data_IF_325881598077
#
_entry.id   IF_325881598077
#
_cell.length_a   1.000
_cell.length_b   1.000
_cell.length_c   1.000
_cell.angle_alpha   90.00
_cell.angle_beta   90.00
_cell.angle_gamma   90.00
#
_symmetry.space_group_name_H-M   'P 1'
#
loop_
_entity.id
_entity.type
_entity.pdbx_description
1 polymer ?
2 non-polymer ?
3 non-polymer ?
4 water ?
#
# COMPACT_ATOMS: atom_id res chain seq x y z
N UNK A 1 -30.71 4.30 1.67
CA UNK A 1 -29.37 3.71 1.48
C UNK A 1 -28.41 4.39 2.46
N UNK A 2 -27.47 3.61 2.97
CA UNK A 2 -26.49 4.06 3.94
C UNK A 2 -25.13 4.25 3.27
N UNK A 3 -24.57 5.45 3.47
CA UNK A 3 -23.32 5.88 2.86
C UNK A 3 -22.34 6.24 3.93
N UNK A 4 -21.19 5.57 3.91
CA UNK A 4 -20.10 5.85 4.81
C UNK A 4 -19.02 6.62 4.07
N UNK A 5 -18.59 7.74 4.66
CA UNK A 5 -17.41 8.46 4.19
C UNK A 5 -16.33 8.09 5.20
N UNK A 6 -15.35 7.29 4.77
CA UNK A 6 -14.35 6.73 5.63
C UNK A 6 -12.98 7.31 5.23
N UNK A 7 -12.25 7.93 6.13
CA UNK A 7 -11.05 8.65 5.77
C UNK A 7 -9.90 8.51 6.73
N UNK A 8 -8.72 8.78 6.20
CA UNK A 8 -7.54 9.02 6.98
C UNK A 8 -7.03 10.42 6.64
N UNK A 9 -6.66 11.20 7.67
CA UNK A 9 -6.02 12.49 7.49
C UNK A 9 -4.98 12.69 8.57
N UNK A 10 -3.81 13.18 8.18
CA UNK A 10 -2.81 13.56 9.18
C UNK A 10 -2.79 15.07 9.42
N UNK A 11 -2.90 15.88 8.37
CA UNK A 11 -2.80 17.34 8.50
C UNK A 11 -4.09 18.09 8.17
N UNK A 12 -5.19 17.37 8.06
CA UNK A 12 -6.49 17.98 7.89
C UNK A 12 -7.04 18.12 6.47
N UNK A 13 -6.23 17.88 5.44
CA UNK A 13 -6.73 18.14 4.07
C UNK A 13 -7.84 17.15 3.68
N UNK A 14 -7.58 15.84 3.91
CA UNK A 14 -8.59 14.86 3.64
C UNK A 14 -9.81 15.03 4.59
N UNK A 15 -9.57 15.45 5.82
CA UNK A 15 -10.67 15.72 6.75
C UNK A 15 -11.60 16.78 6.13
N UNK A 16 -11.03 17.89 5.63
CA UNK A 16 -11.86 18.89 4.98
C UNK A 16 -12.61 18.36 3.74
N UNK A 17 -11.92 17.60 2.93
CA UNK A 17 -12.56 16.97 1.77
C UNK A 17 -13.68 16.03 2.16
N UNK A 18 -13.49 15.26 3.23
CA UNK A 18 -14.49 14.30 3.68
C UNK A 18 -15.80 15.01 4.06
N UNK A 19 -15.67 16.17 4.72
CA UNK A 19 -16.85 16.97 5.08
C UNK A 19 -17.61 17.37 3.83
N UNK A 20 -16.88 17.79 2.79
CA UNK A 20 -17.53 18.16 1.52
C UNK A 20 -18.21 16.96 0.85
N UNK A 21 -17.52 15.82 0.81
CA UNK A 21 -18.12 14.61 0.23
C UNK A 21 -19.46 14.29 0.96
N UNK A 22 -19.43 14.36 2.29
CA UNK A 22 -20.60 14.08 3.09
C UNK A 22 -21.72 15.05 2.82
N UNK A 23 -21.38 16.33 2.66
CA UNK A 23 -22.38 17.33 2.31
C UNK A 23 -23.07 16.97 1.02
N UNK A 24 -22.29 16.58 0.02
CA UNK A 24 -22.87 16.22 -1.25
C UNK A 24 -23.79 15.02 -1.15
N UNK A 25 -23.33 14.00 -0.45
CA UNK A 25 -24.12 12.80 -0.28
C UNK A 25 -25.43 13.12 0.44
N UNK A 26 -25.36 14.05 1.38
CA UNK A 26 -26.55 14.42 2.16
C UNK A 26 -27.61 15.18 1.36
N UNK A 27 -27.28 15.68 0.17
CA UNK A 27 -28.25 16.31 -0.72
C UNK A 27 -29.25 15.28 -1.31
N UNK A 28 -28.91 13.99 -1.26
CA UNK A 28 -29.74 12.94 -1.85
C UNK A 28 -30.81 12.41 -0.89
N UNK A 29 -32.07 12.59 -1.28
CA UNK A 29 -33.20 12.01 -0.56
C UNK A 29 -33.00 10.51 -0.41
N UNK A 30 -33.12 10.03 0.82
CA UNK A 30 -32.99 8.59 1.07
C UNK A 30 -31.60 8.11 1.38
N UNK A 31 -30.61 8.98 1.28
CA UNK A 31 -29.25 8.64 1.68
C UNK A 31 -29.04 9.03 3.12
N UNK A 32 -28.59 8.09 3.93
CA UNK A 32 -28.24 8.30 5.33
C UNK A 32 -26.71 8.28 5.37
N UNK A 33 -26.09 9.41 5.70
CA UNK A 33 -24.64 9.59 5.57
C UNK A 33 -23.99 9.66 6.95
N UNK A 34 -22.83 9.01 7.07
CA UNK A 34 -22.02 8.96 8.28
C UNK A 34 -20.54 9.16 7.87
N UNK A 35 -19.80 9.95 8.63
CA UNK A 35 -18.39 10.20 8.46
C UNK A 35 -17.62 9.60 9.62
N UNK A 36 -16.67 8.73 9.30
CA UNK A 36 -15.77 8.14 10.28
C UNK A 36 -14.34 8.15 9.79
N UNK A 37 -13.40 8.06 10.72
CA UNK A 37 -12.00 7.93 10.40
C UNK A 37 -11.45 6.54 10.74
N UNK A 38 -10.36 6.18 10.09
CA UNK A 38 -9.59 5.01 10.52
C UNK A 38 -8.65 5.44 11.64
N UNK A 39 -8.29 4.50 12.51
CA UNK A 39 -7.40 4.85 13.60
C UNK A 39 -6.07 5.40 13.17
N UNK A 40 -5.55 6.36 13.94
CA UNK A 40 -4.18 6.73 13.82
C UNK A 40 -3.35 5.58 14.37
N UNK A 41 -2.31 5.17 13.67
CA UNK A 41 -1.45 4.11 14.10
C UNK A 41 -0.21 4.59 14.84
N UNK A 42 0.18 5.84 14.60
CA UNK A 42 1.27 6.47 15.32
C UNK A 42 0.90 6.78 16.77
N UNK A 43 1.84 6.48 17.70
CA UNK A 43 1.65 6.95 19.04
C UNK A 43 1.48 8.47 19.02
N UNK A 44 0.57 9.00 19.85
CA UNK A 44 0.36 10.45 19.88
C UNK A 44 1.63 11.28 19.97
N UNK A 45 2.62 10.79 20.73
CA UNK A 45 3.85 11.50 20.85
C UNK A 45 4.51 11.77 19.48
N UNK A 46 4.51 10.74 18.65
CA UNK A 46 5.11 10.83 17.30
C UNK A 46 4.24 11.64 16.34
N UNK A 47 2.91 11.48 16.44
CA UNK A 47 1.95 12.29 15.66
C UNK A 47 2.11 13.78 15.96
N UNK A 48 2.25 14.12 17.24
CA UNK A 48 2.46 15.51 17.65
C UNK A 48 3.83 16.03 17.20
N UNK A 49 4.87 15.18 17.27
CA UNK A 49 6.22 15.60 16.82
C UNK A 49 6.17 15.96 15.35
N UNK A 50 5.35 15.24 14.59
CA UNK A 50 5.23 15.45 13.17
C UNK A 50 4.31 16.62 12.79
N UNK A 51 3.68 17.26 13.78
CA UNK A 51 2.77 18.40 13.54
C UNK A 51 1.37 17.98 13.06
N UNK A 52 0.94 16.79 13.44
CA UNK A 52 -0.38 16.28 13.02
C UNK A 52 -1.52 17.08 13.60
N UNK A 53 -2.63 17.08 12.90
CA UNK A 53 -3.84 17.74 13.32
C UNK A 53 -4.71 16.68 13.97
N UNK A 54 -4.93 16.79 15.26
CA UNK A 54 -5.68 15.73 15.95
C UNK A 54 -7.09 15.59 15.32
N UNK A 55 -7.41 14.34 14.98
CA UNK A 55 -8.70 13.99 14.35
C UNK A 55 -9.65 13.63 15.48
N UNK A 56 -10.88 14.12 15.39
CA UNK A 56 -11.96 13.84 16.35
C UNK A 56 -13.27 13.15 15.82
N UNK A 57 -13.38 12.89 14.51
CA UNK A 57 -14.50 12.06 14.01
C UNK A 57 -14.46 10.72 14.72
N UNK A 58 -15.62 10.04 14.81
CA UNK A 58 -15.64 8.71 15.39
C UNK A 58 -14.74 7.77 14.57
N UNK A 59 -14.10 6.86 15.27
CA UNK A 59 -13.26 5.87 14.68
C UNK A 59 -14.06 4.65 14.25
N UNK A 60 -13.93 4.28 12.99
CA UNK A 60 -14.60 3.11 12.46
C UNK A 60 -13.90 1.83 12.88
N UNK A 61 -14.70 0.76 13.03
CA UNK A 61 -14.13 -0.58 13.11
C UNK A 61 -14.07 -1.16 11.69
N UNK A 62 -13.20 -2.17 11.48
CA UNK A 62 -13.19 -2.75 10.13
C UNK A 62 -14.48 -3.45 9.80
N UNK A 63 -15.09 -4.04 10.82
CA UNK A 63 -16.26 -4.90 10.61
C UNK A 63 -17.52 -4.13 10.27
N UNK A 64 -17.64 -2.87 10.72
CA UNK A 64 -18.88 -2.13 10.48
C UNK A 64 -19.05 -1.69 9.03
N UNK A 65 -17.98 -1.81 8.24
CA UNK A 65 -18.06 -1.46 6.84
C UNK A 65 -19.21 -2.21 6.17
N UNK A 66 -19.50 -3.42 6.69
CA UNK A 66 -20.56 -4.28 6.14
C UNK A 66 -21.95 -3.67 6.18
N UNK A 67 -22.12 -2.66 7.04
CA UNK A 67 -23.42 -2.06 7.29
C UNK A 67 -23.85 -1.02 6.25
N UNK A 68 -22.98 -0.68 5.32
CA UNK A 68 -23.23 0.41 4.40
C UNK A 68 -23.48 -0.09 2.98
N UNK A 69 -24.22 0.68 2.21
CA UNK A 69 -24.50 0.38 0.82
C UNK A 69 -23.42 0.96 -0.11
N UNK A 70 -22.76 2.01 0.36
CA UNK A 70 -21.65 2.66 -0.39
C UNK A 70 -20.64 3.15 0.61
N UNK A 71 -19.38 3.03 0.24
CA UNK A 71 -18.30 3.53 1.07
C UNK A 71 -17.41 4.41 0.19
N UNK A 72 -17.18 5.65 0.64
CA UNK A 72 -16.35 6.59 -0.08
C UNK A 72 -15.11 6.79 0.77
N UNK A 73 -13.96 6.33 0.26
CA UNK A 73 -12.70 6.23 0.98
C UNK A 73 -11.83 7.45 0.66
N UNK A 74 -11.31 8.11 1.69
CA UNK A 74 -10.39 9.22 1.53
C UNK A 74 -9.05 8.91 2.11
N UNK A 75 -7.97 9.16 1.34
CA UNK A 75 -6.62 8.94 1.84
C UNK A 75 -5.69 9.97 1.21
N UNK A 76 -4.72 10.48 1.99
CA UNK A 76 -3.65 11.22 1.33
C UNK A 76 -2.82 10.34 0.44
N UNK A 77 -2.16 10.99 -0.53
CA UNK A 77 -1.18 10.37 -1.42
C UNK A 77 0.12 10.24 -0.63
N UNK A 78 0.63 9.01 -0.50
CA UNK A 78 1.88 8.67 0.15
C UNK A 78 2.77 7.90 -0.84
N UNK A 79 3.59 8.65 -1.57
CA UNK A 79 4.44 8.07 -2.64
C UNK A 79 3.60 7.18 -3.57
N UNK A 80 2.45 7.73 -4.00
CA UNK A 80 1.61 7.07 -4.99
C UNK A 80 0.82 5.87 -4.51
N UNK A 81 0.71 5.71 -3.19
CA UNK A 81 -0.14 4.70 -2.55
C UNK A 81 -1.03 5.39 -1.49
N UNK A 82 -2.02 4.66 -1.01
CA UNK A 82 -2.72 5.07 0.18
C UNK A 82 -1.78 5.14 1.38
N UNK A 83 -2.24 5.79 2.44
CA UNK A 83 -1.40 5.87 3.64
C UNK A 83 -1.26 4.52 4.33
N UNK A 84 -0.19 4.41 5.14
CA UNK A 84 -0.02 3.22 5.96
C UNK A 84 -1.19 3.00 6.88
N UNK A 85 -1.80 4.10 7.37
CA UNK A 85 -2.94 3.96 8.28
C UNK A 85 -4.14 3.35 7.60
N UNK A 86 -4.43 3.81 6.38
CA UNK A 86 -5.54 3.23 5.63
C UNK A 86 -5.20 1.77 5.22
N UNK A 87 -3.96 1.50 4.85
CA UNK A 87 -3.54 0.16 4.47
C UNK A 87 -3.65 -0.81 5.66
N UNK A 88 -3.20 -0.37 6.83
CA UNK A 88 -3.30 -1.19 8.04
C UNK A 88 -4.78 -1.50 8.34
N UNK A 89 -5.63 -0.49 8.25
CA UNK A 89 -7.06 -0.68 8.45
C UNK A 89 -7.65 -1.70 7.47
N UNK A 90 -7.37 -1.52 6.18
CA UNK A 90 -7.90 -2.43 5.18
C UNK A 90 -7.36 -3.85 5.34
N UNK A 91 -6.14 -3.98 5.85
CA UNK A 91 -5.57 -5.29 6.14
C UNK A 91 -6.33 -6.02 7.28
N UNK A 92 -7.19 -5.30 7.99
CA UNK A 92 -8.00 -5.90 9.05
C UNK A 92 -9.39 -6.30 8.56
N UNK A 93 -9.62 -6.21 7.25
CA UNK A 93 -10.93 -6.60 6.66
C UNK A 93 -10.96 -8.01 6.04
N UNK A 94 -10.02 -8.84 6.44
CA UNK A 94 -9.99 -10.20 5.99
C UNK A 94 -11.23 -11.01 6.37
N UNK A 95 -11.76 -10.75 7.56
CA UNK A 95 -12.99 -11.39 7.99
C UNK A 95 -14.20 -11.08 7.15
N UNK A 96 -14.32 -9.83 6.72
CA UNK A 96 -15.35 -9.47 5.75
C UNK A 96 -15.12 -10.10 4.39
N UNK A 97 -13.84 -10.13 3.98
CA UNK A 97 -13.49 -10.68 2.70
C UNK A 97 -13.98 -12.13 2.65
N UNK A 98 -13.66 -12.88 3.69
CA UNK A 98 -13.99 -14.29 3.70
C UNK A 98 -15.51 -14.50 3.64
N UNK A 99 -16.28 -13.60 4.23
CA UNK A 99 -17.74 -13.75 4.27
C UNK A 99 -18.49 -13.10 3.12
N UNK A 100 -17.77 -12.42 2.23
CA UNK A 100 -18.44 -11.73 1.11
C UNK A 100 -19.24 -10.50 1.51
N UNK A 101 -18.92 -9.95 2.67
CA UNK A 101 -19.75 -8.91 3.25
C UNK A 101 -19.83 -7.59 2.47
N UNK A 102 -18.77 -7.25 1.72
CA UNK A 102 -18.76 -6.02 0.92
C UNK A 102 -19.08 -6.25 -0.54
N UNK A 103 -19.36 -7.49 -0.90
CA UNK A 103 -19.54 -7.86 -2.31
C UNK A 103 -20.69 -7.07 -2.92
N UNK A 104 -20.41 -6.41 -4.05
CA UNK A 104 -21.41 -5.71 -4.79
C UNK A 104 -21.78 -4.33 -4.31
N UNK A 105 -21.23 -3.92 -3.16
CA UNK A 105 -21.47 -2.59 -2.62
C UNK A 105 -20.67 -1.56 -3.39
N UNK A 106 -21.12 -0.31 -3.37
CA UNK A 106 -20.45 0.74 -4.11
C UNK A 106 -19.25 1.26 -3.36
N UNK A 107 -18.19 1.56 -4.10
CA UNK A 107 -16.97 2.16 -3.57
C UNK A 107 -16.49 3.27 -4.44
N UNK A 108 -15.90 4.29 -3.80
CA UNK A 108 -15.36 5.43 -4.53
C UNK A 108 -14.27 6.03 -3.69
N UNK A 109 -13.34 6.74 -4.33
CA UNK A 109 -12.13 7.18 -3.62
C UNK A 109 -11.79 8.64 -3.91
N UNK A 110 -11.34 9.35 -2.88
CA UNK A 110 -10.80 10.71 -3.04
C UNK A 110 -9.47 10.82 -2.36
N UNK A 111 -8.68 11.80 -2.79
CA UNK A 111 -7.33 11.91 -2.26
C UNK A 111 -6.87 13.37 -2.10
N UNK A 112 -5.66 13.51 -1.56
CA UNK A 112 -4.97 14.79 -1.37
C UNK A 112 -3.52 14.59 -1.65
N UNK A 113 -2.86 15.60 -2.16
CA UNK A 113 -1.51 15.49 -2.49
C UNK A 113 -0.80 16.82 -2.38
N UNK A 114 0.52 16.78 -2.25
CA UNK A 114 1.33 17.96 -2.58
C UNK A 114 1.37 18.15 -4.10
N UNK A 115 2.49 18.67 -4.57
CA UNK A 115 2.49 19.16 -5.95
C UNK A 115 3.38 18.23 -6.76
N UNK A 116 3.69 17.09 -6.19
CA UNK A 116 4.61 16.12 -6.71
C UNK A 116 4.04 15.07 -7.60
N UNK A 117 2.71 15.01 -7.79
CA UNK A 117 2.18 13.83 -8.49
C UNK A 117 2.01 12.61 -7.60
N UNK A 118 1.34 11.61 -8.15
CA UNK A 118 1.03 10.37 -7.45
C UNK A 118 -0.41 10.14 -7.13
N UNK A 119 -1.25 11.17 -7.23
CA UNK A 119 -2.64 11.05 -6.84
C UNK A 119 -3.37 10.03 -7.67
N UNK A 120 -3.05 9.92 -8.96
CA UNK A 120 -3.75 8.97 -9.80
C UNK A 120 -3.44 7.55 -9.36
N UNK A 121 -2.18 7.31 -9.05
CA UNK A 121 -1.76 6.01 -8.60
C UNK A 121 -2.32 5.66 -7.22
N UNK A 122 -2.45 6.66 -6.35
CA UNK A 122 -3.08 6.40 -5.05
C UNK A 122 -4.51 5.90 -5.25
N UNK A 123 -5.27 6.58 -6.10
CA UNK A 123 -6.65 6.20 -6.27
C UNK A 123 -6.77 4.83 -6.93
N UNK A 124 -6.05 4.59 -8.01
CA UNK A 124 -6.21 3.32 -8.70
C UNK A 124 -5.67 2.15 -7.92
N UNK A 125 -4.62 2.35 -7.12
CA UNK A 125 -4.12 1.25 -6.28
C UNK A 125 -5.06 1.00 -5.08
N UNK A 126 -5.90 1.97 -4.72
CA UNK A 126 -6.95 1.74 -3.74
C UNK A 126 -8.07 0.94 -4.37
N UNK A 127 -8.42 1.27 -5.62
CA UNK A 127 -9.42 0.47 -6.34
C UNK A 127 -9.10 -1.02 -6.32
N UNK A 128 -7.83 -1.37 -6.48
CA UNK A 128 -7.45 -2.78 -6.49
C UNK A 128 -8.01 -3.48 -5.27
N UNK A 129 -7.77 -2.94 -4.10
CA UNK A 129 -8.24 -3.56 -2.87
C UNK A 129 -9.75 -3.70 -2.84
N UNK A 130 -10.44 -2.64 -3.24
CA UNK A 130 -11.90 -2.64 -3.28
C UNK A 130 -12.40 -3.76 -4.20
N UNK A 131 -11.70 -3.99 -5.29
CA UNK A 131 -12.06 -5.06 -6.23
C UNK A 131 -11.89 -6.45 -5.62
N UNK A 132 -10.88 -6.65 -4.78
CA UNK A 132 -10.74 -7.95 -4.11
C UNK A 132 -11.96 -8.26 -3.27
N UNK A 133 -12.58 -7.23 -2.69
CA UNK A 133 -13.84 -7.36 -1.95
C UNK A 133 -15.08 -7.40 -2.85
N UNK A 134 -14.92 -7.36 -4.16
CA UNK A 134 -16.04 -7.41 -5.08
C UNK A 134 -16.87 -6.16 -5.11
N UNK A 135 -16.28 -5.04 -4.66
CA UNK A 135 -17.02 -3.75 -4.70
C UNK A 135 -17.09 -3.18 -6.12
N UNK A 136 -18.23 -2.52 -6.41
CA UNK A 136 -18.42 -1.79 -7.64
C UNK A 136 -17.76 -0.44 -7.51
N UNK A 137 -16.89 -0.11 -8.46
CA UNK A 137 -15.98 1.05 -8.33
C UNK A 137 -16.55 2.21 -9.13
N UNK A 138 -16.68 3.36 -8.49
CA UNK A 138 -17.29 4.55 -9.10
C UNK A 138 -16.22 5.63 -9.28
N UNK A 139 -15.73 5.82 -10.53
CA UNK A 139 -14.92 7.00 -10.83
C UNK A 139 -15.85 8.19 -11.07
N UNK A 140 -15.28 9.38 -11.08
CA UNK A 140 -16.06 10.60 -11.36
C UNK A 140 -16.03 11.09 -12.79
N UNK A 141 -15.10 10.60 -13.61
CA UNK A 141 -15.04 11.02 -14.99
C UNK A 141 -14.79 12.52 -15.08
N UNK A 142 -15.27 13.11 -16.16
CA UNK A 142 -15.04 14.55 -16.38
C UNK A 142 -16.19 15.44 -16.00
N UNK A 143 -16.97 14.94 -15.05
CA UNK A 143 -17.97 15.79 -14.36
C UNK A 143 -17.38 17.11 -13.82
N UNK A 155 -4.84 19.70 -10.68
CA UNK A 155 -4.51 18.27 -10.51
C UNK A 155 -5.70 17.34 -10.62
N UNK A 156 -6.67 17.74 -11.44
CA UNK A 156 -7.93 16.99 -11.59
C UNK A 156 -7.87 15.68 -12.37
N UNK A 157 -8.45 14.66 -11.74
CA UNK A 157 -8.54 13.39 -12.34
C UNK A 157 -9.99 12.92 -12.43
N UNK A 158 -10.20 12.10 -13.44
CA UNK A 158 -11.44 11.39 -13.56
C UNK A 158 -11.57 10.26 -12.56
N UNK A 159 -10.52 9.94 -11.82
CA UNK A 159 -10.56 8.77 -10.94
C UNK A 159 -11.30 9.04 -9.63
N UNK A 160 -11.24 10.30 -9.14
CA UNK A 160 -11.82 10.68 -7.88
C UNK A 160 -11.42 12.12 -7.60
N UNK A 161 -12.12 12.75 -6.67
CA UNK A 161 -11.78 14.13 -6.26
C UNK A 161 -10.42 14.16 -5.62
N UNK A 162 -9.70 15.27 -5.84
CA UNK A 162 -8.39 15.49 -5.26
C UNK A 162 -8.27 16.94 -4.77
N UNK A 163 -7.30 17.15 -3.91
CA UNK A 163 -6.90 18.48 -3.54
C UNK A 163 -5.39 18.55 -3.53
N UNK A 164 -4.84 19.68 -3.95
CA UNK A 164 -3.40 19.97 -3.87
C UNK A 164 -3.06 20.77 -2.58
N UNK A 165 -2.25 20.14 -1.70
CA UNK A 165 -1.94 20.65 -0.33
C UNK A 165 -0.71 21.55 -0.35
N UNK A 166 0.02 21.54 -1.47
CA UNK A 166 1.21 22.36 -1.60
C UNK A 166 2.42 21.59 -1.10
N UNK A 167 3.60 21.97 -1.59
CA UNK A 167 4.86 21.34 -1.17
C UNK A 167 5.07 21.43 0.33
N UNK A 168 4.64 22.55 0.93
CA UNK A 168 4.77 22.80 2.38
C UNK A 168 3.51 22.46 3.19
N UNK A 169 2.49 21.92 2.53
CA UNK A 169 1.24 21.53 3.18
C UNK A 169 0.35 22.69 3.60
N UNK A 170 0.71 23.90 3.23
CA UNK A 170 -0.03 25.05 3.75
C UNK A 170 -1.27 25.43 2.92
N UNK A 171 -1.41 24.89 1.73
CA UNK A 171 -2.60 25.19 0.89
C UNK A 171 -3.81 24.48 1.50
N UNK A 172 -4.96 25.15 1.46
CA UNK A 172 -6.23 24.55 1.88
C UNK A 172 -7.05 24.26 0.67
N UNK A 173 -8.01 23.28 0.75
CA UNK A 173 -8.73 22.99 -0.50
C UNK A 173 -9.42 24.21 -1.09
N UNK A 174 -9.29 24.36 -2.41
CA UNK A 174 -9.94 25.43 -3.13
C UNK A 174 -11.46 25.23 -3.19
N UNK A 175 -12.16 26.31 -3.52
CA UNK A 175 -13.58 26.25 -3.71
C UNK A 175 -13.95 25.19 -4.77
N UNK A 176 -13.21 25.18 -5.88
CA UNK A 176 -13.52 24.27 -6.96
C UNK A 176 -13.27 22.82 -6.53
N UNK A 177 -12.19 22.59 -5.80
CA UNK A 177 -11.90 21.24 -5.32
C UNK A 177 -13.00 20.73 -4.37
N UNK A 178 -13.48 21.60 -3.49
CA UNK A 178 -14.57 21.20 -2.62
C UNK A 178 -15.87 20.95 -3.39
N UNK A 179 -16.13 21.71 -4.44
CA UNK A 179 -17.30 21.47 -5.29
C UNK A 179 -17.25 20.10 -5.97
N UNK A 180 -16.08 19.70 -6.42
CA UNK A 180 -15.91 18.38 -7.05
C UNK A 180 -16.10 17.28 -5.98
N UNK A 181 -15.56 17.47 -4.78
CA UNK A 181 -15.79 16.52 -3.69
C UNK A 181 -17.28 16.40 -3.37
N UNK A 182 -17.99 17.53 -3.30
CA UNK A 182 -19.43 17.47 -3.08
C UNK A 182 -20.14 16.69 -4.18
N UNK A 183 -19.76 16.94 -5.43
CA UNK A 183 -20.33 16.21 -6.55
C UNK A 183 -20.12 14.70 -6.38
N UNK A 184 -18.90 14.31 -6.00
CA UNK A 184 -18.61 12.87 -5.87
C UNK A 184 -19.53 12.24 -4.83
N UNK A 185 -19.70 12.90 -3.70
CA UNK A 185 -20.63 12.38 -2.69
C UNK A 185 -22.07 12.32 -3.21
N UNK A 186 -22.52 13.37 -3.88
CA UNK A 186 -23.89 13.40 -4.37
C UNK A 186 -24.12 12.29 -5.41
N UNK A 187 -23.17 12.13 -6.30
CA UNK A 187 -23.29 11.16 -7.38
C UNK A 187 -23.31 9.74 -6.81
N UNK A 188 -22.35 9.42 -5.94
CA UNK A 188 -22.30 8.10 -5.33
C UNK A 188 -23.57 7.78 -4.51
N UNK A 189 -24.01 8.74 -3.71
CA UNK A 189 -25.20 8.55 -2.90
C UNK A 189 -26.43 8.31 -3.78
N UNK A 190 -26.52 9.04 -4.89
CA UNK A 190 -27.64 8.82 -5.82
C UNK A 190 -27.64 7.42 -6.37
N UNK A 191 -26.46 6.91 -6.74
CA UNK A 191 -26.36 5.55 -7.28
C UNK A 191 -26.74 4.55 -6.17
N UNK A 192 -26.34 4.83 -4.93
CA UNK A 192 -26.67 3.96 -3.81
C UNK A 192 -28.19 3.86 -3.59
N UNK A 193 -28.88 4.99 -3.70
CA UNK A 193 -30.33 5.00 -3.58
C UNK A 193 -31.00 4.30 -4.76
N UNK A 194 -30.50 4.52 -5.98
CA UNK A 194 -31.05 3.82 -7.15
C UNK A 194 -30.95 2.30 -6.97
N UNK A 195 -29.85 1.83 -6.40
CA UNK A 195 -29.63 0.39 -6.22
C UNK A 195 -30.29 -0.23 -5.00
N UNK A 196 -30.45 0.55 -3.92
CA UNK A 196 -30.88 0.01 -2.63
C UNK A 196 -32.11 0.65 -2.01
N UNK A 197 -32.63 1.70 -2.64
CA UNK A 197 -33.73 2.47 -2.06
C UNK A 197 -33.26 3.35 -0.91
N UNK B 1 29.70 -3.33 -3.65
CA UNK B 1 28.33 -2.75 -3.62
C UNK B 1 27.59 -3.39 -2.49
N UNK B 2 26.74 -2.61 -1.85
CA UNK B 2 25.96 -3.08 -0.72
C UNK B 2 24.51 -3.29 -1.14
N UNK B 3 23.99 -4.47 -0.83
CA UNK B 3 22.65 -4.90 -1.20
C UNK B 3 21.88 -5.18 0.07
N UNK B 4 20.73 -4.52 0.21
CA UNK B 4 19.80 -4.81 1.30
C UNK B 4 18.60 -5.59 0.81
N UNK B 5 18.30 -6.71 1.47
CA UNK B 5 17.06 -7.44 1.24
C UNK B 5 16.18 -7.05 2.43
N UNK B 6 15.13 -6.26 2.16
CA UNK B 6 14.26 -5.67 3.19
C UNK B 6 12.88 -6.27 3.05
N UNK B 7 12.34 -6.91 4.07
CA UNK B 7 11.10 -7.66 3.89
C UNK B 7 10.16 -7.52 5.09
N UNK B 8 8.90 -7.86 4.84
CA UNK B 8 7.91 -8.08 5.86
C UNK B 8 7.33 -9.46 5.63
N UNK B 9 7.19 -10.23 6.74
CA UNK B 9 6.56 -11.56 6.69
C UNK B 9 5.76 -11.78 7.95
N UNK B 10 4.54 -12.27 7.81
CA UNK B 10 3.76 -12.67 9.00
C UNK B 10 3.90 -14.15 9.31
N UNK B 11 3.85 -15.00 8.28
CA UNK B 11 3.85 -16.45 8.46
C UNK B 11 5.06 -17.17 7.88
N UNK B 12 6.09 -16.41 7.50
CA UNK B 12 7.35 -16.97 7.07
C UNK B 12 7.56 -17.19 5.58
N UNK B 13 6.53 -17.00 4.74
CA UNK B 13 6.73 -17.25 3.29
C UNK B 13 7.71 -16.24 2.67
N UNK B 14 7.45 -14.95 2.93
CA UNK B 14 8.38 -13.93 2.45
C UNK B 14 9.74 -14.07 3.11
N UNK B 15 9.77 -14.48 4.38
CA UNK B 15 11.07 -14.69 5.00
C UNK B 15 11.89 -15.74 4.27
N UNK B 16 11.26 -16.87 3.91
CA UNK B 16 11.98 -17.90 3.14
C UNK B 16 12.43 -17.38 1.78
N UNK B 17 11.55 -16.61 1.13
CA UNK B 17 11.90 -15.96 -0.14
C UNK B 17 13.07 -15.00 0.01
N UNK B 18 13.08 -14.22 1.08
CA UNK B 18 14.13 -13.25 1.33
C UNK B 18 15.47 -13.94 1.47
N UNK B 19 15.48 -15.05 2.17
CA UNK B 19 16.70 -15.80 2.35
C UNK B 19 17.23 -16.32 1.00
N UNK B 20 16.32 -16.72 0.12
CA UNK B 20 16.70 -17.15 -1.23
C UNK B 20 17.28 -15.97 -2.05
N UNK B 21 16.61 -14.81 -2.00
CA UNK B 21 17.11 -13.63 -2.70
C UNK B 21 18.52 -13.35 -2.22
N UNK B 22 18.72 -13.36 -0.91
CA UNK B 22 20.04 -13.07 -0.33
C UNK B 22 21.11 -14.10 -0.76
N UNK B 23 20.71 -15.37 -0.83
CA UNK B 23 21.59 -16.42 -1.29
C UNK B 23 22.07 -16.14 -2.71
N UNK B 24 21.15 -15.78 -3.58
CA UNK B 24 21.53 -15.47 -4.95
C UNK B 24 22.43 -14.25 -5.01
N UNK B 25 22.08 -13.18 -4.30
CA UNK B 25 22.87 -11.97 -4.28
C UNK B 25 24.31 -12.27 -3.81
N UNK B 26 24.45 -13.18 -2.84
CA UNK B 26 25.75 -13.49 -2.26
C UNK B 26 26.71 -14.18 -3.22
N UNK B 27 26.17 -14.72 -4.32
CA UNK B 27 26.99 -15.35 -5.35
C UNK B 27 27.86 -14.34 -6.09
N UNK B 28 27.49 -13.06 -6.02
CA UNK B 28 28.18 -12.04 -6.76
C UNK B 28 29.39 -11.53 -5.99
N UNK B 29 30.58 -11.77 -6.52
CA UNK B 29 31.77 -11.26 -5.88
C UNK B 29 31.70 -9.71 -5.86
N UNK B 30 32.04 -9.15 -4.72
CA UNK B 30 31.92 -7.70 -4.54
C UNK B 30 30.60 -7.21 -4.01
N UNK B 31 29.58 -8.08 -3.90
CA UNK B 31 28.30 -7.70 -3.30
C UNK B 31 28.33 -8.06 -1.83
N UNK B 32 28.03 -7.09 -0.98
CA UNK B 32 27.89 -7.30 0.44
C UNK B 32 26.38 -7.27 0.72
N UNK B 33 25.83 -8.39 1.14
CA UNK B 33 24.39 -8.56 1.28
C UNK B 33 23.99 -8.60 2.74
N UNK B 34 22.90 -7.93 3.07
CA UNK B 34 22.35 -7.88 4.42
C UNK B 34 20.83 -8.11 4.29
N UNK B 35 20.23 -8.87 5.20
CA UNK B 35 18.81 -9.11 5.28
C UNK B 35 18.25 -8.48 6.54
N UNK B 36 17.25 -7.61 6.40
CA UNK B 36 16.53 -7.02 7.53
C UNK B 36 15.05 -7.04 7.29
N UNK B 37 14.30 -6.97 8.38
CA UNK B 37 12.85 -6.88 8.33
C UNK B 37 12.34 -5.53 8.81
N UNK B 38 11.14 -5.16 8.34
CA UNK B 38 10.47 -3.97 8.84
C UNK B 38 9.76 -4.36 10.15
N UNK B 39 9.56 -3.38 11.04
CA UNK B 39 8.89 -3.69 12.28
C UNK B 39 7.51 -4.24 12.10
N UNK B 40 7.16 -5.17 13.00
CA UNK B 40 5.81 -5.62 13.11
C UNK B 40 5.05 -4.49 13.78
N UNK B 41 3.85 -4.20 13.28
CA UNK B 41 3.03 -3.14 13.82
C UNK B 41 1.95 -3.68 14.81
N UNK B 42 1.62 -4.97 14.68
CA UNK B 42 0.68 -5.63 15.61
C UNK B 42 1.33 -5.81 16.96
N UNK B 43 0.56 -5.57 18.05
CA UNK B 43 1.08 -5.93 19.38
C UNK B 43 1.43 -7.42 19.41
N UNK B 44 2.53 -7.78 20.07
CA UNK B 44 2.96 -9.19 20.09
C UNK B 44 1.87 -10.16 20.52
N UNK B 45 1.02 -9.76 21.46
CA UNK B 45 -0.07 -10.61 21.92
C UNK B 45 -0.98 -11.02 20.75
N UNK B 46 -1.32 -10.06 19.90
CA UNK B 46 -2.18 -10.31 18.74
C UNK B 46 -1.44 -11.10 17.67
N UNK B 47 -0.16 -10.77 17.43
CA UNK B 47 0.67 -11.48 16.45
C UNK B 47 0.78 -12.96 16.80
N UNK B 48 1.02 -13.24 18.09
CA UNK B 48 1.13 -14.61 18.58
C UNK B 48 -0.21 -15.33 18.53
N UNK B 49 -1.30 -14.63 18.88
CA UNK B 49 -2.65 -15.22 18.81
C UNK B 49 -2.97 -15.66 17.37
N UNK B 50 -2.50 -14.87 16.40
CA UNK B 50 -2.76 -15.11 14.99
C UNK B 50 -1.86 -16.18 14.36
N UNK B 51 -0.92 -16.72 15.14
CA UNK B 51 0.00 -17.76 14.68
C UNK B 51 1.14 -17.19 13.87
N UNK B 52 1.52 -15.95 14.14
CA UNK B 52 2.60 -15.30 13.42
C UNK B 52 3.92 -15.94 13.75
N UNK B 53 4.83 -15.86 12.78
CA UNK B 53 6.12 -16.50 12.94
C UNK B 53 7.19 -15.54 13.45
N UNK B 54 7.87 -15.94 14.51
CA UNK B 54 9.06 -15.24 15.02
C UNK B 54 10.26 -15.33 14.04
N UNK B 55 11.03 -14.25 13.96
CA UNK B 55 12.11 -14.13 12.97
C UNK B 55 13.42 -13.55 13.49
N UNK B 56 14.52 -14.12 13.00
CA UNK B 56 15.84 -13.80 13.51
C UNK B 56 16.38 -12.51 12.87
N UNK B 57 15.88 -12.14 11.70
CA UNK B 57 16.48 -10.98 11.04
C UNK B 57 16.37 -9.71 11.92
N UNK B 58 17.42 -8.87 11.89
CA UNK B 58 17.38 -7.58 12.53
C UNK B 58 16.32 -6.67 11.93
N UNK B 59 15.77 -5.82 12.76
CA UNK B 59 14.78 -4.82 12.34
C UNK B 59 15.48 -3.59 11.78
N UNK B 60 15.10 -3.24 10.56
CA UNK B 60 15.66 -2.07 9.89
C UNK B 60 15.07 -0.76 10.46
N UNK B 61 15.87 0.31 10.37
CA UNK B 61 15.37 1.67 10.56
C UNK B 61 15.16 2.28 9.16
N UNK B 62 14.23 3.23 9.03
CA UNK B 62 14.11 3.87 7.73
C UNK B 62 15.41 4.55 7.26
N UNK B 63 16.15 5.15 8.18
CA UNK B 63 17.29 5.95 7.82
C UNK B 63 18.42 5.14 7.21
N UNK B 64 18.53 3.87 7.61
CA UNK B 64 19.66 3.08 7.15
C UNK B 64 19.53 2.64 5.68
N UNK B 65 18.35 2.81 5.08
CA UNK B 65 18.20 2.52 3.65
C UNK B 65 19.18 3.30 2.80
N UNK B 66 19.56 4.49 3.28
CA UNK B 66 20.50 5.35 2.56
C UNK B 66 21.88 4.72 2.36
N UNK B 67 22.20 3.68 3.16
CA UNK B 67 23.51 3.08 3.16
C UNK B 67 23.77 2.05 2.07
N UNK B 68 22.75 1.76 1.26
CA UNK B 68 22.82 0.66 0.32
C UNK B 68 22.80 1.14 -1.10
N UNK B 69 23.38 0.35 -2.00
CA UNK B 69 23.37 0.61 -3.44
C UNK B 69 22.15 0.01 -4.13
N UNK B 70 21.59 -1.04 -3.56
CA UNK B 70 20.41 -1.71 -4.08
C UNK B 70 19.58 -2.16 -2.91
N UNK B 71 18.27 -2.09 -3.06
CA UNK B 71 17.33 -2.56 -2.07
C UNK B 71 16.32 -3.46 -2.76
N UNK B 72 16.19 -4.69 -2.26
CA UNK B 72 15.25 -5.66 -2.79
C UNK B 72 14.17 -5.85 -1.73
N UNK B 73 12.95 -5.40 -2.04
CA UNK B 73 11.80 -5.34 -1.12
C UNK B 73 10.93 -6.54 -1.26
N UNK B 74 10.63 -7.16 -0.14
CA UNK B 74 9.70 -8.28 -0.11
C UNK B 74 8.48 -8.02 0.75
N UNK B 75 7.29 -8.29 0.20
CA UNK B 75 6.06 -8.08 0.91
C UNK B 75 5.06 -9.13 0.51
N UNK B 76 4.26 -9.64 1.46
CA UNK B 76 3.08 -10.38 1.04
C UNK B 76 2.08 -9.47 0.36
N UNK B 77 1.22 -10.10 -0.43
CA UNK B 77 0.10 -9.42 -1.11
C UNK B 77 -1.04 -9.32 -0.12
N UNK B 78 -1.53 -8.10 0.04
CA UNK B 78 -2.67 -7.76 0.89
C UNK B 78 -3.69 -7.06 -0.02
N UNK B 79 -4.64 -7.82 -0.57
CA UNK B 79 -5.63 -7.26 -1.50
C UNK B 79 -4.98 -6.45 -2.61
N UNK B 80 -3.93 -7.00 -3.21
CA UNK B 80 -3.26 -6.35 -4.34
C UNK B 80 -2.40 -5.15 -4.03
N UNK B 81 -2.07 -4.95 -2.75
CA UNK B 81 -1.11 -3.91 -2.34
C UNK B 81 -0.07 -4.59 -1.47
N UNK B 82 1.00 -3.87 -1.18
CA UNK B 82 1.93 -4.22 -0.14
C UNK B 82 1.23 -4.25 1.22
N UNK B 83 1.86 -4.90 2.20
CA UNK B 83 1.29 -4.96 3.54
C UNK B 83 1.27 -3.61 4.21
N UNK B 84 0.38 -3.49 5.19
CA UNK B 84 0.37 -2.30 6.01
C UNK B 84 1.68 -2.05 6.72
N UNK B 85 2.38 -3.11 7.11
CA UNK B 85 3.65 -2.93 7.79
C UNK B 85 4.70 -2.33 6.88
N UNK B 86 4.75 -2.83 5.64
CA UNK B 86 5.70 -2.25 4.68
C UNK B 86 5.30 -0.80 4.30
N UNK B 87 4.00 -0.56 4.13
CA UNK B 87 3.49 0.76 3.80
C UNK B 87 3.83 1.76 4.91
N UNK B 88 3.63 1.35 6.16
CA UNK B 88 3.90 2.20 7.29
C UNK B 88 5.40 2.54 7.34
N UNK B 89 6.25 1.53 7.12
CA UNK B 89 7.69 1.75 7.11
C UNK B 89 8.07 2.75 5.99
N UNK B 90 7.56 2.51 4.76
CA UNK B 90 7.88 3.39 3.66
C UNK B 90 7.37 4.81 3.88
N UNK B 91 6.26 4.94 4.59
CA UNK B 91 5.77 6.29 4.95
C UNK B 91 6.71 7.04 5.88
N UNK B 92 7.70 6.35 6.48
CA UNK B 92 8.69 7.00 7.35
C UNK B 92 9.95 7.41 6.58
N UNK B 93 9.91 7.31 5.24
CA UNK B 93 11.07 7.64 4.42
C UNK B 93 11.02 9.05 3.81
N UNK B 94 10.16 9.93 4.34
CA UNK B 94 10.10 11.31 3.87
C UNK B 94 11.39 12.12 3.98
N UNK B 95 12.13 11.90 5.05
CA UNK B 95 13.43 12.52 5.21
C UNK B 95 14.43 12.10 4.16
N UNK B 96 14.46 10.81 3.88
CA UNK B 96 15.29 10.32 2.79
C UNK B 96 14.86 10.90 1.47
N UNK B 97 13.55 10.99 1.26
CA UNK B 97 13.04 11.56 0.03
C UNK B 97 13.55 13.00 -0.17
N UNK B 98 13.45 13.79 0.88
CA UNK B 98 13.77 15.21 0.77
C UNK B 98 15.25 15.44 0.48
N UNK B 99 16.11 14.55 0.96
CA UNK B 99 17.55 14.68 0.78
C UNK B 99 18.07 13.99 -0.49
N UNK B 100 17.19 13.30 -1.22
CA UNK B 100 17.62 12.56 -2.37
C UNK B 100 18.36 11.28 -2.04
N UNK B 101 18.17 10.74 -0.83
CA UNK B 101 19.07 9.69 -0.36
C UNK B 101 19.01 8.40 -1.17
N UNK B 102 17.84 8.10 -1.76
CA UNK B 102 17.71 6.88 -2.53
C UNK B 102 17.75 7.07 -4.05
N UNK B 103 17.93 8.32 -4.48
CA UNK B 103 17.88 8.62 -5.89
C UNK B 103 18.92 7.82 -6.68
N UNK B 104 18.48 7.13 -7.70
CA UNK B 104 19.33 6.43 -8.61
C UNK B 104 19.79 5.05 -8.15
N UNK B 105 19.46 4.69 -6.92
CA UNK B 105 19.79 3.38 -6.40
C UNK B 105 18.89 2.34 -7.02
N UNK B 106 19.36 1.09 -7.08
CA UNK B 106 18.57 0.01 -7.67
C UNK B 106 17.53 -0.53 -6.70
N UNK B 107 16.35 -0.84 -7.24
CA UNK B 107 15.25 -1.40 -6.47
C UNK B 107 14.61 -2.54 -7.21
N UNK B 108 14.14 -3.54 -6.46
CA UNK B 108 13.46 -4.66 -7.06
C UNK B 108 12.53 -5.25 -5.99
N UNK B 109 11.52 -6.01 -6.41
CA UNK B 109 10.45 -6.40 -5.51
C UNK B 109 10.09 -7.88 -5.70
N UNK B 110 9.77 -8.57 -4.59
CA UNK B 110 9.26 -9.93 -4.60
C UNK B 110 8.06 -10.04 -3.68
N UNK B 111 7.21 -11.05 -3.91
CA UNK B 111 5.98 -11.14 -3.15
C UNK B 111 5.55 -12.59 -2.92
N UNK B 112 4.41 -12.71 -2.26
CA UNK B 112 3.81 -13.98 -1.89
C UNK B 112 2.28 -13.76 -1.86
N UNK B 113 1.52 -14.77 -2.24
CA UNK B 113 0.07 -14.67 -2.21
C UNK B 113 -0.47 -16.02 -1.73
N UNK B 114 -1.72 -16.04 -1.31
CA UNK B 114 -2.42 -17.28 -0.94
C UNK B 114 -2.77 -18.09 -2.17
N UNK B 115 -3.37 -17.41 -3.14
CA UNK B 115 -3.95 -18.08 -4.28
C UNK B 115 -3.67 -17.39 -5.64
N UNK B 116 -2.71 -16.46 -5.70
CA UNK B 116 -2.24 -15.88 -6.98
C UNK B 116 -2.78 -14.47 -7.26
N UNK B 117 -4.07 -14.26 -6.96
CA UNK B 117 -4.71 -13.04 -7.33
C UNK B 117 -4.15 -11.83 -6.61
N UNK B 118 -3.71 -10.84 -7.37
CA UNK B 118 -3.21 -9.62 -6.80
C UNK B 118 -1.72 -9.49 -6.81
N UNK B 119 -0.98 -10.56 -7.10
CA UNK B 119 0.46 -10.49 -7.01
C UNK B 119 1.06 -9.41 -7.94
N UNK B 120 0.50 -9.28 -9.13
CA UNK B 120 1.04 -8.34 -10.11
C UNK B 120 0.87 -6.94 -9.62
N UNK B 121 -0.31 -6.66 -9.09
CA UNK B 121 -0.66 -5.36 -8.58
C UNK B 121 0.17 -4.99 -7.36
N UNK B 122 0.46 -5.96 -6.50
CA UNK B 122 1.33 -5.69 -5.36
C UNK B 122 2.68 -5.17 -5.80
N UNK B 123 3.27 -5.86 -6.78
CA UNK B 123 4.62 -5.49 -7.25
C UNK B 123 4.60 -4.12 -7.94
N UNK B 124 3.67 -3.91 -8.87
CA UNK B 124 3.69 -2.66 -9.63
C UNK B 124 3.30 -1.47 -8.77
N UNK B 125 2.43 -1.67 -7.76
CA UNK B 125 2.12 -0.55 -6.86
C UNK B 125 3.24 -0.27 -5.88
N UNK B 126 4.12 -1.23 -5.66
CA UNK B 126 5.34 -0.96 -4.88
C UNK B 126 6.33 -0.18 -5.73
N UNK B 127 6.44 -0.55 -7.01
CA UNK B 127 7.27 0.24 -7.93
C UNK B 127 6.95 1.73 -7.90
N UNK B 128 5.66 2.06 -7.81
CA UNK B 128 5.29 3.48 -7.76
C UNK B 128 6.08 4.22 -6.68
N UNK B 129 6.09 3.69 -5.47
CA UNK B 129 6.79 4.35 -4.38
C UNK B 129 8.29 4.45 -4.63
N UNK B 130 8.87 3.41 -5.17
CA UNK B 130 10.27 3.40 -5.49
C UNK B 130 10.59 4.49 -6.51
N UNK B 131 9.67 4.72 -7.45
CA UNK B 131 9.87 5.77 -8.45
C UNK B 131 9.79 7.17 -7.84
N UNK B 132 8.97 7.39 -6.83
CA UNK B 132 8.96 8.69 -6.14
C UNK B 132 10.31 9.02 -5.53
N UNK B 133 11.02 7.99 -5.09
CA UNK B 133 12.39 8.09 -4.58
C UNK B 133 13.44 8.17 -5.66
N UNK B 134 13.05 8.07 -6.93
CA UNK B 134 14.01 8.12 -8.01
C UNK B 134 14.81 6.84 -8.20
N UNK B 135 14.33 5.72 -7.64
CA UNK B 135 15.06 4.48 -7.77
C UNK B 135 14.90 3.87 -9.15
N UNK B 136 15.96 3.20 -9.60
CA UNK B 136 15.95 2.45 -10.85
C UNK B 136 15.30 1.11 -10.57
N UNK B 137 14.27 0.77 -11.33
CA UNK B 137 13.41 -0.39 -11.02
C UNK B 137 13.82 -1.57 -11.89
N UNK B 138 14.04 -2.72 -11.24
CA UNK B 138 14.54 -3.91 -11.94
C UNK B 138 13.47 -5.00 -11.91
N UNK B 139 12.72 -5.18 -13.01
CA UNK B 139 11.87 -6.34 -13.14
C UNK B 139 12.73 -7.55 -13.53
N UNK B 140 12.18 -8.75 -13.42
CA UNK B 140 12.91 -9.93 -13.78
C UNK B 140 12.61 -10.47 -15.17
N UNK B 141 11.54 -10.01 -15.81
CA UNK B 141 11.23 -10.51 -17.14
C UNK B 141 11.10 -12.02 -17.15
N UNK B 142 11.52 -12.62 -18.27
CA UNK B 142 11.61 -14.09 -18.39
C UNK B 142 13.07 -14.37 -18.79
N UNK B 143 13.94 -14.54 -17.81
CA UNK B 143 15.39 -14.64 -18.04
C UNK B 143 15.75 -15.95 -18.72
N UNK B 144 16.95 -15.95 -19.33
CA UNK B 144 17.49 -17.14 -19.97
C UNK B 144 17.46 -18.34 -19.03
N UNK B 145 16.89 -19.45 -19.49
CA UNK B 145 16.64 -20.58 -18.62
C UNK B 145 17.91 -21.11 -17.96
N UNK B 146 19.05 -21.06 -18.65
CA UNK B 146 20.27 -21.58 -18.03
C UNK B 146 20.79 -20.77 -16.84
N UNK B 147 20.20 -19.58 -16.57
CA UNK B 147 20.60 -18.79 -15.42
C UNK B 147 19.90 -19.19 -14.13
N UNK B 148 18.91 -20.09 -14.23
CA UNK B 148 18.22 -20.57 -13.03
C UNK B 148 18.88 -21.85 -12.58
N UNK B 149 19.08 -21.96 -11.27
CA UNK B 149 19.73 -23.17 -10.71
C UNK B 149 18.82 -24.39 -10.55
N UNK B 150 17.54 -24.27 -10.95
CA UNK B 150 16.62 -25.40 -11.04
C UNK B 150 16.07 -25.35 -12.46
N UNK B 151 16.18 -26.45 -13.22
CA UNK B 151 15.67 -26.46 -14.61
C UNK B 151 14.14 -26.39 -14.56
N UNK B 152 13.55 -25.52 -15.39
CA UNK B 152 12.08 -25.30 -15.43
C UNK B 152 11.61 -24.55 -16.68
N UNK B 156 5.90 -17.39 -15.07
CA UNK B 156 4.91 -16.38 -15.48
C UNK B 156 4.75 -15.23 -14.47
N UNK B 157 5.91 -14.65 -14.19
CA UNK B 157 6.00 -13.69 -13.18
C UNK B 157 7.07 -12.64 -13.63
N UNK B 158 6.83 -11.71 -14.64
CA UNK B 158 8.00 -10.91 -15.04
C UNK B 158 8.30 -9.74 -14.13
N UNK B 159 7.41 -9.43 -13.19
CA UNK B 159 7.56 -8.22 -12.36
C UNK B 159 8.54 -8.43 -11.19
N UNK B 160 8.56 -9.66 -10.67
CA UNK B 160 9.39 -10.02 -9.52
C UNK B 160 9.02 -11.45 -9.13
N UNK B 161 9.87 -12.06 -8.33
CA UNK B 161 9.63 -13.42 -7.88
C UNK B 161 8.41 -13.47 -6.95
N UNK B 162 7.66 -14.56 -7.04
CA UNK B 162 6.50 -14.80 -6.21
C UNK B 162 6.44 -16.26 -5.72
N UNK B 163 5.61 -16.49 -4.72
CA UNK B 163 5.35 -17.83 -4.22
C UNK B 163 3.91 -17.92 -3.80
N UNK B 164 3.35 -19.12 -3.87
CA UNK B 164 1.97 -19.43 -3.46
C UNK B 164 1.99 -20.06 -2.07
N UNK B 165 1.30 -19.44 -1.15
CA UNK B 165 1.22 -19.90 0.26
C UNK B 165 0.04 -20.86 0.49
N UNK B 166 -0.87 -20.95 -0.48
CA UNK B 166 -2.08 -21.73 -0.37
C UNK B 166 -3.18 -20.94 0.32
N UNK B 167 -4.42 -21.33 0.05
CA UNK B 167 -5.56 -20.72 0.69
C UNK B 167 -5.49 -20.78 2.22
N UNK B 168 -4.92 -21.86 2.76
CA UNK B 168 -4.76 -22.06 4.20
C UNK B 168 -3.40 -21.64 4.77
N UNK B 169 -2.53 -21.11 3.91
CA UNK B 169 -1.19 -20.68 4.31
C UNK B 169 -0.18 -21.78 4.56
N UNK B 170 -0.57 -23.01 4.30
CA UNK B 170 0.31 -24.14 4.72
C UNK B 170 1.33 -24.53 3.66
N UNK B 171 1.22 -24.02 2.43
CA UNK B 171 2.19 -24.38 1.41
C UNK B 171 3.47 -23.57 1.64
N UNK B 172 4.61 -24.22 1.37
CA UNK B 172 5.92 -23.61 1.49
C UNK B 172 6.48 -23.41 0.09
N UNK B 173 7.44 -22.47 -0.05
CA UNK B 173 7.93 -22.22 -1.39
C UNK B 173 8.59 -23.44 -2.01
N UNK B 174 8.29 -23.73 -3.27
CA UNK B 174 8.91 -24.84 -3.97
C UNK B 174 10.33 -24.43 -4.38
N UNK B 175 11.13 -25.43 -4.75
CA UNK B 175 12.47 -25.12 -5.28
C UNK B 175 12.42 -24.35 -6.61
N UNK B 176 11.37 -24.57 -7.40
CA UNK B 176 11.21 -23.81 -8.63
C UNK B 176 11.01 -22.33 -8.29
N UNK B 177 10.13 -22.03 -7.34
CA UNK B 177 9.91 -20.64 -6.91
C UNK B 177 11.16 -20.04 -6.28
N UNK B 178 11.84 -20.81 -5.43
CA UNK B 178 13.03 -20.30 -4.78
C UNK B 178 14.17 -20.04 -5.76
N UNK B 179 14.25 -20.85 -6.81
CA UNK B 179 15.25 -20.66 -7.83
C UNK B 179 15.08 -19.30 -8.52
N UNK B 180 13.83 -18.92 -8.75
CA UNK B 180 13.58 -17.61 -9.37
C UNK B 180 13.97 -16.48 -8.40
N UNK B 181 13.67 -16.64 -7.11
CA UNK B 181 14.09 -15.67 -6.10
C UNK B 181 15.62 -15.53 -6.06
N UNK B 182 16.32 -16.68 -6.10
CA UNK B 182 17.76 -16.66 -6.12
C UNK B 182 18.32 -15.95 -7.36
N UNK B 183 17.69 -16.21 -8.51
CA UNK B 183 18.06 -15.50 -9.73
C UNK B 183 17.89 -13.98 -9.55
N UNK B 184 16.75 -13.58 -8.99
CA UNK B 184 16.48 -12.15 -8.82
C UNK B 184 17.58 -11.48 -8.00
N UNK B 185 17.96 -12.13 -6.88
CA UNK B 185 19.04 -11.58 -6.06
C UNK B 185 20.37 -11.51 -6.78
N UNK B 186 20.72 -12.57 -7.50
CA UNK B 186 21.98 -12.58 -8.23
C UNK B 186 21.99 -11.51 -9.30
N UNK B 187 20.89 -11.38 -10.04
CA UNK B 187 20.78 -10.42 -11.11
C UNK B 187 20.90 -8.98 -10.58
N UNK B 188 20.13 -8.64 -9.55
CA UNK B 188 20.19 -7.30 -9.00
C UNK B 188 21.56 -7.01 -8.41
N UNK B 189 22.16 -7.97 -7.68
CA UNK B 189 23.47 -7.72 -7.11
C UNK B 189 24.53 -7.51 -8.19
N UNK B 190 24.44 -8.26 -9.27
CA UNK B 190 25.34 -8.06 -10.40
C UNK B 190 25.24 -6.67 -10.97
N UNK B 191 24.01 -6.17 -11.13
CA UNK B 191 23.84 -4.80 -11.62
C UNK B 191 24.44 -3.80 -10.64
N UNK B 192 24.24 -4.05 -9.36
CA UNK B 192 24.76 -3.16 -8.32
C UNK B 192 26.28 -3.06 -8.38
N UNK B 193 26.95 -4.18 -8.58
CA UNK B 193 28.40 -4.19 -8.70
C UNK B 193 28.85 -3.52 -9.99
N UNK B 194 28.15 -3.78 -11.08
CA UNK B 194 28.48 -3.12 -12.37
C UNK B 194 28.38 -1.58 -12.24
N UNK B 195 27.41 -1.08 -11.50
CA UNK B 195 27.22 0.38 -11.32
C UNK B 195 28.10 1.02 -10.25
N UNK B 196 28.43 0.27 -9.19
CA UNK B 196 29.08 0.86 -8.00
C UNK B 196 30.40 0.26 -7.60
N UNK B 197 30.79 -0.81 -8.28
CA UNK B 197 31.99 -1.55 -7.89
C UNK B 197 31.76 -2.41 -6.66
X LIG C 1 2.59 14.63 -2.00
X LIG C 1 2.60 14.37 -3.37
X LIG C 1 2.37 15.31 -4.18
X LIG C 1 3.03 13.20 -3.87
X LIG C 1 3.43 12.17 -3.09
X LIG C 1 3.73 11.07 -3.56
X LIG C 1 3.54 12.40 -1.67
X LIG C 1 4.02 11.47 -0.83
X LIG C 1 4.06 11.67 0.51
X LIG C 1 4.58 10.74 1.34
X LIG C 1 4.57 10.91 2.71
X LIG C 1 5.13 9.82 3.58
X LIG C 1 4.03 12.12 3.30
X LIG C 1 4.01 12.37 4.80
X LIG C 1 3.53 13.07 2.43
X LIG C 1 3.50 12.87 1.06
X LIG C 1 2.96 13.81 0.19
X LIG C 1 3.02 13.66 -1.18
X LIG C 1 2.33 15.01 0.71
X LIG C 1 0.88 14.59 1.16
X LIG C 1 0.06 13.95 0.14
X LIG C 1 0.14 15.79 1.77
X LIG C 1 0.79 16.29 2.95
X LIG C 1 -1.15 15.16 2.21
X LIG C 1 -1.98 15.17 1.07
X LIG C 1 -1.94 15.80 3.26
X LIG C 1 -3.23 15.24 3.44
X LIG C 1 -3.77 15.25 4.95
X LIG C 1 -3.65 16.69 5.41
X LIG C 1 -5.19 14.78 4.88
X LIG C 1 -2.87 14.35 5.78
X LIG D 1 -8.05 -11.53 -2.07
X LIG D 1 -7.68 -12.48 -1.28
X LIG D 1 -7.67 -12.29 0.10
X LIG D 1 -7.25 -13.73 -1.74
X LIG D 1 -6.83 -14.74 -0.88
X LIG D 1 -6.83 -14.51 0.49
X LIG D 1 -6.46 -15.41 1.28
X LIG D 1 -7.25 -13.27 0.97
X LIG E 1 6.84 12.11 -3.74
X LIG E 1 6.58 13.11 -3.02
X LIG E 1 6.80 13.15 -1.63
X LIG E 1 6.02 14.23 -3.62
X LIG E 1 5.69 15.34 -2.87
X LIG E 1 5.91 15.37 -1.51
X LIG E 1 5.59 16.39 -0.87
X LIG E 1 6.48 14.27 -0.87
X LIG F 1 -3.63 -13.78 -0.97
X LIG F 1 -3.92 -13.58 -2.28
X LIG F 1 -3.75 -14.49 -3.10
X LIG F 1 -4.40 -12.41 -2.75
X LIG F 1 -4.78 -11.40 -1.94
X LIG F 1 -5.16 -10.28 -2.41
X LIG F 1 -4.59 -11.56 -0.51
X LIG F 1 -4.96 -10.60 0.35
X LIG F 1 -4.82 -10.83 1.66
X LIG F 1 -5.26 -9.90 2.58
X LIG F 1 -5.05 -10.04 3.94
X LIG F 1 -5.49 -8.97 4.91
X LIG F 1 -4.38 -11.22 4.46
X LIG F 1 -4.16 -11.43 5.94
X LIG F 1 -3.98 -12.18 3.55
X LIG F 1 -4.13 -12.01 2.17
X LIG F 1 -3.72 -12.96 1.23
X LIG F 1 -3.98 -12.81 -0.11
X LIG F 1 -2.92 -14.13 1.64
X LIG F 1 -1.44 -13.54 1.89
X LIG F 1 -0.83 -13.00 0.68
X LIG F 1 -0.52 -14.62 2.46
X LIG F 1 -0.89 -14.78 3.85
X LIG F 1 0.92 -14.21 2.50
X LIG F 1 1.45 -14.26 1.16
X LIG F 1 1.84 -15.05 3.35
X LIG F 1 3.15 -14.48 3.32
X LIG F 1 3.94 -14.41 4.73
X LIG F 1 5.31 -13.93 4.37
X LIG F 1 3.95 -15.83 5.30
X LIG F 1 3.20 -13.47 5.65
#
# INVERSE_FOLDING_TARGET
AKVLVLYYSMYGHIETMARAVAEGASKVDGAEVVVKRVPETMPPQLFEKAGGKTQTAPVATPQELADYDAIIFGTPTRFGNMSGQMRTFLDQTGGLWASGALYGKLASVFSSTGTGGGQEQTITSTWTTLAHHGMVIVPIGYAAQELFDVSQVRGGTPYGATTIAGGDGSRQPSQEELSIARYQGEYVAGLAVKLNG
AKVLVLYYSMYGHIETMARAVAEGASKVDGAEVVVKRVPETMPPQLFEKAGGKTQTAPVATPQELADYDAIIFGTPTRFGNMSGQMRTFLDQTGGLWASGALYGKLASVFSSTGTGGGQEQTITSTWTTLAHHGMVIVPIGYAAQELFDVSQVRGGTPYGATTIAGGDGSRQPSQEELSIARYQGEYVAGLAVKLNG
FMN N1 C2 O2 N3 C4 O4 C4A N5 C5A C6 C7 C7M C8 C8M C9 C9A N10 C10 C1' C2' O2' C3' O3' C4' O4' C5' O5' P O1P O2P O3P
PLQ O5 C5 C6 C4 C3 C2 O2 C1
PLQ O5 C5 C6 C4 C3 C2 O2 C1
FMN N1 C2 O2 N3 C4 O4 C4A N5 C5A C6 C7 C7M C8 C8M C9 C9A N10 C10 C1' C2' O2' C3' O3' C4' O4' C5' O5' P O1P O2P O3P
#
